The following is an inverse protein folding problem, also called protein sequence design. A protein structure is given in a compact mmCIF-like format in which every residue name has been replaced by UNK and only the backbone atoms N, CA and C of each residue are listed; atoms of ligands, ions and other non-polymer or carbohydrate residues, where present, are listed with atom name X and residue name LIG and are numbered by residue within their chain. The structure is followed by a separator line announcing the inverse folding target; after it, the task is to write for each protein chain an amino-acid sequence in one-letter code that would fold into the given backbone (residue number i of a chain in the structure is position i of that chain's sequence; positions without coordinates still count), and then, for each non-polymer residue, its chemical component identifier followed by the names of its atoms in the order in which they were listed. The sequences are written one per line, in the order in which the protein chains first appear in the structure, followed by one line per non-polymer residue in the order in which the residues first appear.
data_IF_747554671901
#
_entry.id   IF_747554671901
#
_cell.length_a   1.000
_cell.length_b   1.000
_cell.length_c   1.000
_cell.angle_alpha   90.00
_cell.angle_beta   90.00
_cell.angle_gamma   90.00
#
_symmetry.space_group_name_H-M   'P 1'
#
loop_
_entity.id
_entity.type
_entity.pdbx_description
1 polymer ?
#
# COMPACT_ATOMS: atom_id res chain seq x y z
N UNK A 1 28.51 11.49 10.42
CA UNK A 1 27.46 12.40 9.42
C UNK A 1 26.72 13.20 10.05
N UNK A 2 27.34 14.52 9.37
CA UNK A 2 26.91 16.39 9.73
C UNK A 2 25.46 15.87 9.09
N UNK A 3 24.35 16.07 9.74
CA UNK A 3 23.21 16.72 8.82
C UNK A 3 23.45 17.87 8.19
N UNK A 4 22.82 18.22 7.12
CA UNK A 4 22.95 20.10 6.37
C UNK A 4 22.29 20.68 6.77
N UNK A 5 21.98 21.86 7.34
CA UNK A 5 21.16 22.87 7.68
C UNK A 5 19.55 22.55 7.34
N UNK A 6 19.23 22.63 5.94
CA UNK A 6 18.51 21.83 5.29
C UNK A 6 18.45 21.12 3.92
N UNK A 7 17.72 19.56 3.95
CA UNK A 7 17.48 19.28 2.98
C UNK A 7 16.79 19.20 2.08
N UNK A 8 16.59 19.30 0.96
CA UNK A 8 15.60 19.44 -0.28
C UNK A 8 14.59 18.27 0.45
N UNK A 9 13.58 18.61 0.19
CA UNK A 9 12.38 17.34 0.26
C UNK A 9 12.46 16.48 -0.68
N UNK A 10 12.69 14.80 -0.16
CA UNK A 10 12.83 13.94 -1.23
C UNK A 10 11.34 13.25 -1.05
N UNK A 11 10.43 12.92 -2.36
CA UNK A 11 9.47 11.76 -1.91
C UNK A 11 9.20 10.53 -2.57
N UNK A 12 8.61 9.63 -2.21
CA UNK A 12 9.06 7.78 -2.81
C UNK A 12 8.33 8.31 -3.63
N UNK A 13 8.60 7.94 -4.92
CA UNK A 13 7.35 7.66 -5.99
C UNK A 13 7.25 6.67 -6.49
N UNK A 14 8.33 5.73 -6.52
CA UNK A 14 8.23 4.43 -6.99
C UNK A 14 8.63 3.28 -6.35
N UNK A 15 8.56 2.13 -6.58
CA UNK A 15 9.90 0.93 -6.39
C UNK A 15 9.69 0.15 -7.32
N UNK A 16 11.02 -0.74 -7.58
CA UNK A 16 11.39 -1.40 -8.53
C UNK A 16 11.29 -3.13 -7.42
N UNK A 17 10.85 -3.91 -8.11
CA UNK A 17 11.11 -5.56 -7.97
C UNK A 17 11.17 -6.10 -8.94
N UNK A 18 12.44 -7.35 -8.40
CA UNK A 18 12.66 -8.29 -9.20
C UNK A 18 11.42 -9.46 -9.69
N UNK A 19 10.85 -10.16 -10.67
CA UNK A 19 10.30 -11.37 -11.16
C UNK A 19 10.73 -12.36 -11.80
N UNK A 20 10.38 -13.86 -11.40
CA UNK A 20 10.60 -14.95 -12.14
C UNK A 20 10.17 -14.74 -13.68
N UNK A 21 8.51 -14.21 -13.93
CA UNK A 21 7.64 -13.99 -14.75
C UNK A 21 7.04 -12.33 -15.20
N UNK A 22 7.84 -12.11 -15.52
CA UNK A 22 7.61 -10.58 -16.02
C UNK A 22 6.33 -10.18 -16.20
N UNK A 23 5.57 -11.16 -17.37
CA UNK A 23 4.17 -10.85 -17.74
C UNK A 23 3.43 -11.33 -17.08
N UNK A 24 3.32 -12.29 -15.94
CA UNK A 24 2.57 -12.68 -15.51
C UNK A 24 2.69 -11.43 -14.50
N UNK A 25 3.53 -11.10 -13.27
CA UNK A 25 3.59 -9.73 -12.63
C UNK A 25 2.93 -8.34 -13.22
N UNK A 26 3.23 -8.13 -14.74
CA UNK A 26 2.61 -7.07 -15.04
C UNK A 26 1.04 -7.52 -15.57
N UNK A 27 0.48 -8.46 -15.47
CA UNK A 27 -0.80 -8.38 -15.85
C UNK A 27 -1.40 -8.56 -14.61
N UNK A 28 -0.85 -8.99 -13.54
CA UNK A 28 -0.81 -8.56 -12.44
C UNK A 28 -1.37 -7.62 -12.02
N UNK A 29 -0.45 -6.34 -11.85
CA UNK A 29 -0.60 -5.33 -11.28
C UNK A 29 -1.20 -4.81 -12.60
N UNK A 30 -1.55 -4.35 -13.34
CA UNK A 30 -2.37 -3.88 -14.42
C UNK A 30 -3.86 -4.34 -14.40
N UNK A 31 -3.84 -5.44 -13.72
CA UNK A 31 -5.58 -5.90 -13.35
C UNK A 31 -5.92 -5.57 -12.10
N UNK A 32 -5.22 -5.61 -11.40
CA UNK A 32 -5.61 -5.87 -9.59
C UNK A 32 -5.61 -4.10 -9.94
N UNK A 33 -4.68 -3.10 -9.69
CA UNK A 33 -4.49 -2.06 -9.70
C UNK A 33 -5.37 -0.87 -10.98
N UNK A 34 -5.09 -1.59 -11.95
CA UNK A 34 -5.21 -0.63 -13.02
C UNK A 34 -3.93 0.45 -13.73
N UNK A 35 -2.75 -0.29 -13.18
CA UNK A 35 -1.56 0.31 -14.04
C UNK A 35 -1.40 -0.59 -14.86
N UNK A 36 -0.93 1.34 -16.05
CA UNK A 36 -0.62 1.10 -17.48
C UNK A 36 1.07 0.50 -17.81
N UNK A 37 1.22 0.35 -18.32
CA UNK A 37 2.32 -0.16 -19.19
C UNK A 37 2.76 0.75 -19.59
N UNK A 38 3.49 1.98 -19.47
CA UNK A 38 4.08 2.74 -19.96
C UNK A 38 5.28 2.72 -20.64
N UNK A 39 6.04 1.96 -20.68
CA UNK A 39 7.49 1.14 -21.40
C UNK A 39 7.43 0.14 -20.53
N UNK A 40 9.01 -0.10 -21.88
CA UNK A 40 9.47 -1.97 -22.31
C UNK A 40 10.58 -1.94 -22.78
N UNK A 41 11.46 -2.50 -21.72
CA UNK A 41 13.42 -2.72 -22.72
C UNK A 41 13.51 -3.50 -22.17
N UNK A 42 14.96 -3.64 -22.91
CA UNK A 42 15.74 -4.43 -22.01
C UNK A 42 17.09 -3.88 -21.89
N UNK A 43 17.33 -4.20 -20.60
CA UNK A 43 18.90 -3.30 -19.65
C UNK A 43 20.11 -4.12 -20.28
N UNK A 44 20.88 -3.08 -20.04
CA UNK A 44 22.72 -3.65 -20.53
C UNK A 44 23.08 -4.27 -19.40
N UNK A 45 21.96 -5.04 -18.44
CA UNK A 45 22.56 -5.67 -17.35
C UNK A 45 22.05 -7.22 -18.21
N UNK A 46 21.27 -6.86 -18.95
CA UNK A 46 20.81 -8.81 -19.80
C UNK A 46 19.85 -8.74 -19.04
N UNK A 47 18.84 -7.88 -18.82
CA UNK A 47 17.65 -8.18 -18.33
C UNK A 47 16.41 -7.71 -18.63
N UNK A 48 14.95 -8.00 -18.68
CA UNK A 48 13.67 -7.41 -19.31
C UNK A 48 13.10 -6.31 -18.34
N UNK A 49 12.52 -5.24 -18.38
CA UNK A 49 11.83 -4.26 -17.61
C UNK A 49 10.78 -3.81 -18.40
N UNK A 50 9.67 -4.02 -17.25
CA UNK A 50 8.50 -2.80 -17.80
C UNK A 50 8.13 -2.18 -16.81
N UNK A 51 7.79 -1.14 -17.40
CA UNK A 51 7.23 0.24 -16.25
C UNK A 51 6.21 0.35 -16.24
N UNK A 52 5.22 0.65 -15.41
CA UNK A 52 3.78 0.44 -15.20
C UNK A 52 3.36 2.15 -14.29
N UNK A 53 2.87 2.96 -14.75
CA UNK A 53 1.99 4.12 -14.15
C UNK A 53 0.26 4.04 -13.80
N UNK A 54 -0.10 4.52 -12.74
CA UNK A 54 -1.72 5.46 -12.59
C UNK A 54 -1.60 6.69 -12.66
N UNK A 55 -0.48 7.15 -12.31
CA UNK A 55 -0.38 8.66 -12.20
C UNK A 55 0.22 9.19 -13.36
N UNK A 56 -0.53 10.51 -14.29
CA UNK A 56 -0.13 10.61 -15.31
C UNK A 56 1.07 11.86 -15.43
N UNK A 57 2.03 11.79 -13.90
CA UNK A 57 2.66 12.62 -13.72
C UNK A 57 3.82 12.22 -13.30
N UNK A 58 3.66 10.90 -13.26
CA UNK A 58 4.79 9.48 -13.44
C UNK A 58 5.07 8.99 -14.27
N UNK A 59 6.46 8.82 -14.89
CA UNK A 59 6.23 8.11 -15.67
C UNK A 59 6.28 6.49 -15.37
N UNK A 60 6.88 6.12 -14.08
CA UNK A 60 6.51 4.77 -13.65
C UNK A 60 6.69 5.32 -11.66
N UNK A 61 4.88 3.77 -11.05
CA UNK A 61 5.40 4.01 -9.82
C UNK A 61 5.69 2.43 -9.52
N UNK A 62 5.31 1.56 -10.35
CA UNK A 62 6.35 0.32 -10.11
C UNK A 62 7.13 0.29 -11.29
N UNK A 63 8.43 -0.93 -10.90
CA UNK A 63 8.93 -1.20 -12.05
C UNK A 63 9.39 -2.80 -12.07
N UNK A 64 9.40 -3.36 -13.08
CA UNK A 64 9.08 -5.01 -12.94
C UNK A 64 10.10 -5.63 -13.94
N UNK A 65 11.24 -6.01 -12.80
CA UNK A 65 12.63 -6.38 -13.87
C UNK A 65 12.39 -7.77 -13.44
N UNK A 66 12.69 -8.57 -14.44
CA UNK A 66 13.25 -9.91 -14.87
C UNK A 66 14.73 -10.53 -14.34
N UNK A 67 14.41 -11.85 -13.71
CA UNK A 67 16.11 -12.14 -13.23
C UNK A 67 16.04 -12.10 -11.66
N UNK A 68 15.13 -12.24 -11.33
CA UNK A 68 14.64 -13.08 -9.89
C UNK A 68 15.65 -14.17 -9.57
N UNK A 69 16.12 -14.49 -8.49
CA UNK A 69 17.44 -14.79 -7.99
C UNK A 69 16.07 -16.31 -7.55
N UNK A 70 16.52 -17.69 -8.25
CA UNK A 70 15.72 -19.14 -8.07
C UNK A 70 15.86 -19.22 -6.61
N UNK A 71 16.93 -18.69 -5.79
CA UNK A 71 17.25 -19.20 -4.71
C UNK A 71 16.78 -18.04 -3.49
N UNK A 72 15.76 -17.08 -4.05
CA UNK A 72 15.81 -16.13 -3.24
C UNK A 72 14.70 -16.72 -2.25
N UNK A 73 14.95 -16.74 -0.74
CA UNK A 73 14.05 -17.42 0.37
C UNK A 73 13.11 -16.68 0.75
N UNK A 74 13.60 -15.43 0.85
CA UNK A 74 12.59 -14.23 1.13
C UNK A 74 13.22 -12.68 0.62
N UNK A 75 11.95 -11.78 0.39
CA UNK A 75 11.97 -10.72 -0.33
C UNK A 75 12.25 -9.88 1.16
N UNK A 76 13.07 -8.64 0.39
CA UNK A 76 13.68 -7.56 1.62
C UNK A 76 12.76 -6.70 1.30
N UNK A 77 12.12 -6.77 0.89
CA UNK A 77 9.95 -5.96 0.84
C UNK A 77 9.54 -6.26 1.30
N UNK A 78 8.95 -5.91 3.05
CA UNK A 78 8.22 -6.71 3.20
C UNK A 78 6.57 -6.73 2.72
N UNK A 79 5.78 -5.60 2.68
CA UNK A 79 4.95 -5.16 1.98
C UNK A 79 4.78 -4.08 0.46
N UNK A 80 4.07 -4.04 -0.46
CA UNK A 80 3.71 -3.02 -1.38
C UNK A 80 2.25 -2.95 -1.12
N UNK A 81 2.08 -1.08 -0.52
CA UNK A 81 0.94 -0.73 -0.17
C UNK A 81 0.31 -0.14 -1.40
N UNK A 82 -1.09 0.11 -1.28
CA UNK A 82 -1.43 0.29 -2.25
C UNK A 82 -2.55 1.54 -1.59
N UNK A 83 -3.25 2.72 -1.86
CA UNK A 83 -3.94 3.59 -1.28
C UNK A 83 -5.43 3.56 -1.92
N UNK A 84 -6.19 3.08 -1.39
CA UNK A 84 -7.80 3.49 -1.83
C UNK A 84 -8.54 4.46 -1.25
N UNK A 85 -9.65 5.48 -2.28
CA UNK A 85 -10.27 6.25 -1.57
C UNK A 85 -10.57 6.18 -0.35
N UNK A 86 -11.40 5.13 0.14
CA UNK A 86 -12.31 5.35 0.77
C UNK A 86 -12.73 4.00 1.70
N UNK A 87 -12.96 3.59 2.83
CA UNK A 87 -13.57 2.46 3.18
C UNK A 87 -14.82 1.48 1.97
N UNK A 88 -15.70 2.25 1.45
CA UNK A 88 -16.52 1.81 0.42
C UNK A 88 -15.40 0.86 -0.79
N UNK A 89 -14.82 1.61 -1.18
CA UNK A 89 -13.85 1.18 -2.26
C UNK A 89 -13.00 -0.16 -2.29
N UNK A 90 -12.38 -0.52 -0.49
CA UNK A 90 -11.60 -1.24 -0.38
C UNK A 90 -13.01 -2.87 -0.20
N UNK A 91 -14.46 -2.11 0.03
CA UNK A 91 -14.99 -2.96 0.39
C UNK A 91 -15.39 -3.50 -1.30
N UNK A 92 -15.70 -2.42 -1.96
CA UNK A 92 -16.09 -2.86 -3.42
C UNK A 92 -14.47 -4.42 -3.92
N UNK A 93 -13.15 -4.05 -3.70
CA UNK A 93 -12.57 -4.61 -4.23
C UNK A 93 -12.42 -5.94 -3.30
N UNK A 94 -13.22 -5.93 -2.37
CA UNK A 94 -13.03 -7.29 -1.38
C UNK A 94 -13.49 -8.52 -2.51
N UNK A 95 -14.73 -8.23 -2.65
CA UNK A 95 -15.68 -9.43 -3.02
C UNK A 95 -14.76 -9.81 -4.54
N UNK A 96 -14.58 -8.88 -5.36
CA UNK A 96 -14.13 -8.81 -6.46
C UNK A 96 -12.51 -9.57 -6.72
N UNK A 97 -11.95 -9.40 -5.30
CA UNK A 97 -10.54 -10.32 -5.18
C UNK A 97 -10.74 -11.79 -4.64
N UNK A 98 -11.96 -12.14 -3.85
CA UNK A 98 -12.18 -13.52 -3.77
C UNK A 98 -12.89 -13.71 -5.12
N UNK A 99 -13.60 -13.79 -5.98
CA UNK A 99 -13.56 -14.26 -7.12
C UNK A 99 -12.67 -14.68 -8.36
N UNK A 100 -12.09 -13.24 -8.00
CA UNK A 100 -10.25 -13.70 -8.78
C UNK A 100 -9.86 -14.87 -8.18
N UNK A 101 -9.89 -15.88 -7.26
CA UNK A 101 -9.29 -16.70 -6.20
C UNK A 101 -7.63 -15.97 -5.72
N UNK A 102 -7.83 -14.50 -5.76
CA UNK A 102 -6.22 -14.07 -5.39
C UNK A 102 -6.12 -14.67 -3.98
N UNK A 103 -4.52 -15.16 -3.74
CA UNK A 103 -4.29 -15.82 -2.59
C UNK A 103 -3.84 -14.96 -1.47
N UNK A 104 -4.45 -15.62 -0.06
CA UNK A 104 -3.64 -15.61 1.26
C UNK A 104 -4.34 -13.67 1.48
N UNK A 105 -5.74 -14.03 1.34
CA UNK A 105 -6.66 -12.56 1.47
C UNK A 105 -7.03 -12.36 3.29
N UNK A 106 -6.49 -11.61 3.47
CA UNK A 106 -6.24 -10.92 4.80
C UNK A 106 -6.59 -9.41 5.58
N UNK A 107 -8.45 -9.26 5.42
CA UNK A 107 -8.60 -7.88 6.07
C UNK A 107 -7.97 -7.44 7.21
N UNK A 108 -7.95 -6.28 8.01
CA UNK A 108 -7.29 -6.11 9.01
C UNK A 108 -7.76 -4.84 9.02
N UNK A 109 -8.12 -4.80 10.53
CA UNK A 109 -8.63 -3.22 11.21
C UNK A 109 -7.20 -2.67 12.08
N UNK A 110 -6.28 -2.10 11.21
CA UNK A 110 -5.05 -1.16 12.39
C UNK A 110 -5.93 0.31 13.20
N UNK A 111 -6.79 0.21 13.32
CA UNK A 111 -7.56 1.33 14.09
C UNK A 111 -7.47 2.64 13.50
N UNK A 112 -6.03 2.85 12.83
CA UNK A 112 -5.79 4.44 12.18
C UNK A 112 -5.79 4.01 10.51
N UNK A 113 -6.20 2.70 10.29
CA UNK A 113 -6.51 2.31 8.76
C UNK A 113 -7.11 0.52 8.64
N UNK A 114 -8.02 1.23 7.43
CA UNK A 114 -8.34 -0.73 7.15
C UNK A 114 -7.77 -1.16 5.74
N UNK A 115 -7.40 -2.61 5.78
CA UNK A 115 -6.65 -2.92 4.99
C UNK A 115 -7.27 -4.20 4.06
N UNK A 116 -6.77 -4.72 3.64
CA UNK A 116 -6.64 -6.28 2.86
C UNK A 116 -5.31 -6.47 2.42
N UNK A 117 -4.92 -7.81 3.17
CA UNK A 117 -3.39 -8.07 2.68
C UNK A 117 -3.45 -9.24 1.88
N UNK A 118 -2.74 -9.49 0.96
CA UNK A 118 -2.80 -10.38 0.07
C UNK A 118 -1.34 -10.75 -1.26
N UNK A 119 -1.18 -11.99 -1.61
CA UNK A 119 -0.38 -12.26 -2.27
C UNK A 119 -0.32 -11.92 -3.39
N UNK A 120 0.73 -11.89 -4.27
CA UNK A 120 0.76 -11.07 -5.89
C UNK A 120 1.12 -13.00 -6.17
N UNK A 121 1.27 -12.60 -8.10
CA UNK A 121 2.08 -14.34 -8.25
C UNK A 121 3.10 -14.99 -7.84
N UNK A 122 4.16 -13.99 -7.05
CA UNK A 122 5.45 -14.73 -6.90
C UNK A 122 5.30 -14.76 -5.59
N UNK A 123 4.31 -14.29 -4.59
CA UNK A 123 4.35 -14.20 -3.34
C UNK A 123 4.83 -13.04 -2.80
N UNK A 124 4.97 -12.03 -2.89
CA UNK A 124 5.72 -10.58 -2.43
C UNK A 124 3.83 -10.03 -1.88
N UNK A 125 3.57 -9.55 -0.78
CA UNK A 125 2.76 -9.18 -0.31
C UNK A 125 2.20 -7.85 -0.35
N UNK A 126 1.33 -7.78 -0.81
CA UNK A 126 0.80 -6.15 -1.56
C UNK A 126 -0.64 -6.04 -0.13
N UNK A 127 -0.44 -4.80 -0.34
CA UNK A 127 -1.88 -4.20 0.77
C UNK A 127 -2.74 -3.20 -0.28
N UNK A 128 -4.07 -3.44 0.02
CA UNK A 128 -5.14 -2.46 -0.62
C UNK A 128 -5.40 -1.90 0.79
N UNK A 129 -5.55 -0.46 1.09
CA UNK A 129 -5.68 0.34 2.28
C UNK A 129 -6.61 1.44 2.33
N UNK A 130 -7.28 1.64 3.16
CA UNK A 130 -7.71 3.53 3.32
C UNK A 130 -7.59 3.99 4.72
N UNK A 131 -6.87 5.04 5.09
CA UNK A 131 -6.91 5.67 6.30
C UNK A 131 -8.61 5.79 7.20
N UNK A 132 -8.26 5.44 8.16
CA UNK A 132 -9.78 5.46 9.41
C UNK A 132 -10.04 7.22 9.74
N UNK A 133 -10.56 7.65 10.35
CA UNK A 133 -11.04 8.77 10.90
C UNK A 133 -10.24 9.12 12.29
N UNK A 134 -9.81 8.11 12.56
CA UNK A 134 -8.97 7.81 14.36
C UNK A 134 -7.40 7.50 13.86
N UNK A 135 -6.55 7.61 14.88
CA UNK A 135 -5.15 7.58 14.98
C UNK A 135 -4.91 6.94 16.52
N UNK A 136 -4.05 5.65 16.39
CA UNK A 136 -3.68 4.84 17.60
C UNK A 136 -2.40 4.46 17.16
N UNK A 137 -1.78 4.10 18.85
CA UNK A 137 -0.35 3.52 18.26
C UNK A 137 -0.05 2.12 17.65
N UNK A 138 1.14 2.22 16.67
CA UNK A 138 0.77 0.89 16.12
C UNK A 138 2.44 0.12 16.98
N UNK A 139 2.39 -1.11 16.83
CA UNK A 139 1.24 -1.95 15.92
C UNK A 139 0.20 -1.93 17.03
N UNK A 140 -0.58 -2.50 15.74
CA UNK A 140 -2.31 -2.88 16.02
C UNK A 140 -2.70 -3.45 15.02
N UNK A 141 -3.90 -4.34 15.19
CA UNK A 141 -4.16 -5.07 14.27
C UNK A 141 -5.20 -6.30 14.40
N UNK A 142 -6.31 -6.02 14.60
CA UNK A 142 -7.66 -6.98 14.38
C UNK A 142 -8.34 -7.55 13.57
N UNK A 143 -8.49 -8.60 13.46
CA UNK A 143 -9.98 -8.56 12.11
C UNK A 143 -10.96 -7.82 11.73
N UNK A 144 -10.81 -8.06 10.46
CA UNK A 144 -12.08 -6.74 9.78
C UNK A 144 -12.95 -8.01 8.89
N UNK A 145 -14.03 -7.79 9.21
CA UNK A 145 -15.34 -8.35 7.87
C UNK A 145 -15.50 -7.25 7.10
N UNK A 146 -15.25 -7.40 5.58
CA UNK A 146 -15.37 -6.22 4.65
C UNK A 146 -16.87 -6.44 4.21
N UNK A 147 -17.76 -7.81 4.43
CA UNK A 147 -19.12 -7.84 3.95
C UNK A 147 -20.44 -7.28 4.94
N UNK A 148 -19.59 -6.81 5.81
CA UNK A 148 -20.55 -5.98 6.96
C UNK A 148 -20.78 -4.59 6.08
N UNK A 149 -21.67 -3.58 6.83
CA UNK A 149 -21.96 -1.94 5.37
C UNK A 149 -20.60 -1.28 6.27
N UNK A 150 -20.53 -0.36 5.72
CA UNK A 150 -19.52 0.39 6.38
C UNK A 150 -19.99 1.25 7.46
N UNK A 151 -20.95 1.78 7.70
CA UNK A 151 -21.16 1.96 8.86
C UNK A 151 -20.94 1.31 10.08
N UNK A 152 -21.75 0.00 10.23
CA UNK A 152 -21.15 -0.90 11.23
C UNK A 152 -19.57 -1.07 11.54
N UNK A 153 -18.63 -1.39 10.22
CA UNK A 153 -17.25 -0.86 10.32
C UNK A 153 -16.61 -0.11 10.55
N UNK A 154 -17.09 1.39 10.71
CA UNK A 154 -16.83 2.35 11.09
C UNK A 154 -17.31 2.35 12.77
N UNK A 155 -18.54 2.15 13.07
CA UNK A 155 -18.87 1.79 14.75
C UNK A 155 -18.10 0.77 15.29
N UNK A 156 -18.02 -0.25 14.72
CA UNK A 156 -16.92 -1.38 15.38
C UNK A 156 -16.09 -0.60 15.84
N UNK A 157 -15.09 -0.44 14.69
CA UNK A 157 -13.70 0.52 14.82
C UNK A 157 -13.71 1.40 16.08
N UNK A 158 -14.60 2.43 15.90
CA UNK A 158 -14.74 3.49 16.74
C UNK A 158 -14.93 2.79 18.11
N UNK A 159 -15.50 1.96 18.34
CA UNK A 159 -15.92 1.82 19.98
C UNK A 159 -14.88 0.50 20.31
N UNK A 160 -13.77 0.37 19.57
CA UNK A 160 -12.45 -0.43 19.73
C UNK A 160 -11.46 0.52 20.05
N UNK A 161 -10.86 1.05 18.96
CA UNK A 161 -10.21 2.55 18.97
C UNK A 161 -10.43 3.35 20.34
N UNK A 162 -11.35 3.50 20.63
CA UNK A 162 -11.83 4.68 22.09
C UNK A 162 -11.33 3.68 23.35
N UNK A 163 -11.00 2.61 23.27
CA UNK A 163 -10.57 1.59 24.23
C UNK A 163 -9.33 1.79 24.16
N UNK A 164 -8.34 2.39 23.36
CA UNK A 164 -7.19 2.36 23.20
C UNK A 164 -6.48 4.17 23.98
N UNK A 165 -5.29 3.95 25.20
CA UNK A 165 -5.45 5.39 25.42
C UNK A 165 -4.62 6.53 24.44
N UNK A 166 -3.98 6.21 23.16
CA UNK A 166 -4.10 7.01 22.56
C UNK A 166 -4.15 7.05 21.57
N UNK A 167 -5.65 6.79 21.57
CA UNK A 167 -7.25 7.26 20.37
C UNK A 167 -6.89 8.79 20.69
N UNK A 168 -6.70 9.18 19.00
CA UNK A 168 -7.01 10.45 18.88
C UNK A 168 -7.53 10.80 17.44
N UNK A 169 -8.46 11.91 16.91
CA UNK A 169 -8.98 12.27 15.79
C UNK A 169 -7.61 11.83 14.78
N UNK A 170 -7.78 11.48 13.34
CA UNK A 170 -6.57 11.68 12.46
C UNK A 170 -6.01 13.21 12.19
N UNK A 171 -6.94 13.75 12.12
CA UNK A 171 -6.28 14.92 12.02
C UNK A 171 -5.54 15.68 13.15
N UNK A 172 -5.68 15.23 14.51
CA UNK A 172 -4.74 15.78 15.33
C UNK A 172 -3.54 15.22 14.96
N UNK A 173 -3.10 14.31 15.32
CA UNK A 173 -2.03 13.43 14.71
C UNK A 173 -1.48 13.98 13.56
N UNK A 174 -2.12 14.25 12.26
CA UNK A 174 -1.41 14.68 11.16
C UNK A 174 -1.11 16.38 11.39
N UNK A 175 -1.28 16.66 12.10
CA UNK A 175 -0.98 18.11 12.61
C UNK A 175 0.19 18.31 13.79
N UNK A 176 0.13 16.95 14.03
CA UNK A 176 1.73 16.85 15.12
C UNK A 176 2.78 16.51 13.98
N UNK A 177 2.44 15.50 13.48
CA UNK A 177 2.98 15.12 12.35
C UNK A 177 3.63 16.62 11.25
N UNK A 178 2.88 17.31 10.93
CA UNK A 178 3.42 18.11 10.32
C UNK A 178 4.15 19.07 10.65
N UNK A 179 4.49 19.35 12.06
CA UNK A 179 5.08 19.98 13.24
C UNK A 179 6.50 19.50 13.25
N UNK A 180 6.57 18.55 13.50
CA UNK A 180 7.53 17.78 13.45
C UNK A 180 8.54 17.13 12.53
N UNK A 181 8.00 17.42 10.82
CA UNK A 181 8.42 17.30 9.85
C UNK A 181 9.18 18.93 9.54
N UNK A 182 8.46 19.98 10.24
CA UNK A 182 9.05 21.19 10.23
C UNK A 182 7.52 22.01 9.03
N UNK A 183 6.59 21.09 8.63
CA UNK A 183 5.62 21.54 8.23
C UNK A 183 4.95 23.18 8.51
N UNK A 184 4.73 24.31 7.51
CA UNK A 184 4.35 25.40 8.42
C UNK A 184 2.60 25.06 8.20
N UNK A 185 2.00 25.65 9.28
CA UNK A 185 1.25 25.24 10.19
C UNK A 185 0.36 26.04 8.62
N UNK A 186 -0.88 24.89 7.92
CA UNK A 186 -1.82 25.67 7.03
C UNK A 186 -3.01 26.46 7.76
N UNK A 187 -2.95 27.42 7.36
CA UNK A 187 -3.93 28.58 7.85
C UNK A 187 -5.24 28.21 7.63
#
# INVERSE_FOLDING_TARGET
MTTPTRMPDAQLCHIGIYAFDLEKMVNFYSCVFGLIVTDRGHSKRGVDIAFLSRDPTEHHQIIITSGRARNAVQSTVNQISFRVPGLEDLRLYYPWLVKEKIKKLEPRNHGNAWSIYFADPEGNRVELYCPSPWHVSQPFGEPLDLTESAETIRANTEAMVRQDPTCQPMEVWVAQMRQKIGEPKVA
#
